data_IF_474376533498
#
_entry.id   IF_474376533498
#
_cell.length_a   1.000
_cell.length_b   1.000
_cell.length_c   1.000
_cell.angle_alpha   90.00
_cell.angle_beta   90.00
_cell.angle_gamma   90.00
#
_symmetry.space_group_name_H-M   'P 1'
#
loop_
_entity.id
_entity.type
_entity.pdbx_description
1 polymer ?
#
# COMPACT_ATOMS: atom_id res chain seq x y z
N UNK A 1 12.75 20.10 -7.83
CA UNK A 1 14.21 20.00 -7.08
C UNK A 1 14.73 18.84 -7.55
N UNK A 2 16.28 19.28 -7.80
CA UNK A 2 16.87 17.84 -8.46
C UNK A 2 16.81 16.52 -7.32
N UNK A 3 16.73 15.54 -8.01
CA UNK A 3 16.81 14.38 -7.39
C UNK A 3 18.25 14.14 -7.06
N UNK A 4 18.68 14.11 -5.86
CA UNK A 4 19.75 13.38 -5.31
C UNK A 4 20.01 11.72 -5.70
N UNK A 5 21.03 11.40 -6.88
CA UNK A 5 21.23 10.37 -7.56
C UNK A 5 21.73 9.54 -6.19
N UNK A 6 21.21 8.45 -5.78
CA UNK A 6 21.52 7.15 -5.06
C UNK A 6 21.00 7.22 -3.49
N UNK A 7 19.37 7.71 -3.57
CA UNK A 7 18.63 8.17 -2.62
C UNK A 7 17.56 6.90 -3.10
N UNK A 8 17.42 5.53 -2.13
CA UNK A 8 15.89 5.51 -2.52
C UNK A 8 14.73 6.22 -2.31
N UNK A 9 13.89 6.17 -3.59
CA UNK A 9 13.00 7.06 -3.62
C UNK A 9 11.56 6.48 -3.26
N UNK A 10 11.28 5.05 -3.45
CA UNK A 10 10.11 4.44 -3.13
C UNK A 10 10.49 2.63 -2.56
N UNK A 11 10.17 2.57 -1.16
CA UNK A 11 9.89 0.72 -0.78
C UNK A 11 8.54 0.33 -1.64
N UNK A 12 8.68 -0.52 -1.86
CA UNK A 12 7.24 -1.41 -2.22
C UNK A 12 7.39 -3.28 -1.80
N UNK A 13 6.60 -3.32 -0.84
CA UNK A 13 6.20 -4.49 -0.20
C UNK A 13 5.05 -5.32 -0.91
N UNK A 14 5.24 -6.33 -1.60
CA UNK A 14 4.06 -7.14 -2.23
C UNK A 14 4.23 -8.65 -2.12
N UNK A 15 3.02 -9.62 -1.24
CA UNK A 15 2.97 -10.67 -1.65
C UNK A 15 3.67 -11.40 -0.34
N UNK A 16 3.97 -10.83 0.52
CA UNK A 16 4.65 -11.40 2.01
C UNK A 16 4.50 -13.30 2.03
N UNK A 17 5.70 -13.77 2.56
CA UNK A 17 5.53 -15.18 2.58
C UNK A 17 5.22 -15.50 4.27
N UNK A 18 3.62 -16.08 3.82
CA UNK A 18 2.78 -15.51 4.90
C UNK A 18 2.30 -17.30 6.23
N UNK A 19 3.16 -18.33 5.30
CA UNK A 19 3.74 -19.38 5.94
C UNK A 19 2.34 -20.38 5.52
N UNK A 20 1.03 -19.81 4.97
CA UNK A 20 -0.27 -20.33 4.78
C UNK A 20 -0.58 -19.86 3.04
N UNK A 21 -0.21 -21.15 1.80
CA UNK A 21 -0.51 -21.01 1.06
C UNK A 21 -2.49 -20.64 -0.04
N UNK A 22 -3.55 -20.14 1.70
CA UNK A 22 -4.36 -19.54 1.06
C UNK A 22 -4.11 -18.39 1.31
N UNK A 23 -2.91 -17.55 1.71
CA UNK A 23 -2.58 -15.89 1.71
C UNK A 23 -2.16 -15.85 0.83
N UNK A 24 -1.46 -16.53 -0.20
CA UNK A 24 -0.48 -16.01 -1.78
C UNK A 24 -1.67 -15.03 -2.62
N UNK A 25 -0.87 -13.97 -2.41
CA UNK A 25 -0.94 -12.85 -3.23
C UNK A 25 -0.25 -12.43 -4.87
N UNK A 26 -0.27 -13.62 -5.62
CA UNK A 26 0.64 -13.38 -6.67
C UNK A 26 0.05 -12.17 -7.33
N UNK A 27 -1.10 -11.36 -7.30
CA UNK A 27 -1.15 -10.21 -7.89
C UNK A 27 -0.70 -9.14 -7.34
N UNK A 28 -0.26 -9.01 -6.05
CA UNK A 28 0.56 -8.08 -5.61
C UNK A 28 2.25 -8.28 -5.46
N UNK A 29 2.37 -9.25 -5.66
CA UNK A 29 3.79 -9.74 -6.39
C UNK A 29 4.01 -8.96 -7.86
N UNK A 30 3.02 -9.59 -8.70
CA UNK A 30 3.40 -8.76 -9.82
C UNK A 30 2.94 -7.24 -10.40
N UNK A 31 2.11 -6.46 -9.53
CA UNK A 31 2.07 -5.26 -8.93
C UNK A 31 3.38 -4.48 -8.77
N UNK A 32 3.61 -5.33 -7.74
CA UNK A 32 4.94 -4.27 -6.87
C UNK A 32 6.19 -4.68 -8.05
N UNK A 33 6.44 -5.66 -8.26
CA UNK A 33 7.14 -5.93 -9.74
C UNK A 33 7.23 -4.94 -10.71
N UNK A 34 6.20 -4.55 -11.35
CA UNK A 34 5.67 -3.47 -12.36
C UNK A 34 6.23 -2.23 -12.01
N UNK A 35 6.14 -1.73 -10.48
CA UNK A 35 6.38 -0.60 -10.16
C UNK A 35 7.63 -0.21 -10.28
N UNK A 36 8.46 -1.25 -10.20
CA UNK A 36 10.09 -0.94 -10.29
C UNK A 36 10.46 -0.42 -12.03
N UNK A 37 9.65 -0.77 -12.77
CA UNK A 37 9.97 -0.11 -13.98
C UNK A 37 9.75 1.00 -14.23
N UNK A 38 8.62 1.75 -13.43
CA UNK A 38 7.75 3.30 -13.45
C UNK A 38 8.94 3.69 -12.46
N UNK A 39 9.05 3.45 -11.25
CA UNK A 39 9.53 4.28 -10.49
C UNK A 39 11.32 4.07 -10.08
N UNK A 40 11.90 5.02 -10.63
CA UNK A 40 13.46 5.13 -10.63
C UNK A 40 13.54 4.86 -8.96
N UNK A 41 15.14 3.79 -8.71
CA UNK A 41 15.62 4.09 -7.45
C UNK A 41 14.72 3.21 -5.98
N UNK A 42 14.15 2.95 -6.84
CA UNK A 42 12.92 2.05 -5.86
C UNK A 42 13.23 0.62 -5.03
N UNK A 43 13.11 0.44 -4.02
CA UNK A 43 13.26 -0.83 -3.60
C UNK A 43 12.04 -2.03 -3.30
N UNK A 44 12.32 -3.07 -4.19
CA UNK A 44 10.86 -4.14 -4.21
C UNK A 44 11.28 -5.17 -3.59
N UNK A 45 10.79 -5.84 -2.78
CA UNK A 45 10.77 -6.84 -1.69
C UNK A 45 9.59 -7.58 -1.88
N UNK A 46 9.72 -8.96 -2.27
CA UNK A 46 8.61 -9.95 -2.23
C UNK A 46 8.59 -10.89 -1.72
N UNK A 47 8.04 -11.85 -1.18
CA UNK A 47 7.82 -13.07 -0.35
C UNK A 47 8.39 -13.17 0.73
N UNK A 48 9.57 -13.74 1.07
CA UNK A 48 10.29 -13.67 2.23
C UNK A 48 11.03 -12.81 2.31
N UNK A 49 11.22 -11.48 1.43
CA UNK A 49 12.09 -10.72 1.68
C UNK A 49 11.16 -8.66 2.24
N UNK A 50 9.77 -9.34 1.81
CA UNK A 50 9.30 -8.34 2.69
C UNK A 50 8.68 -8.14 3.91
N UNK A 51 9.64 -7.97 4.53
CA UNK A 51 9.87 -8.06 6.62
C UNK A 51 9.26 -6.67 6.53
N UNK A 52 8.87 -7.03 7.85
CA UNK A 52 8.31 -5.66 8.89
C UNK A 52 9.86 -5.22 9.31
N UNK A 53 10.43 -5.97 9.33
CA UNK A 53 12.11 -5.13 9.67
C UNK A 53 12.56 -4.23 8.99
N UNK A 54 12.54 -5.04 7.23
CA UNK A 54 12.47 -4.10 6.36
C UNK A 54 12.31 -2.86 6.29
N UNK A 55 10.53 -2.93 6.48
CA UNK A 55 9.70 -1.57 6.58
C UNK A 55 10.07 -0.58 7.38
N UNK A 56 10.10 -1.29 9.01
CA UNK A 56 10.95 -0.16 9.33
C UNK A 56 12.46 0.50 9.29
N UNK A 57 13.06 -0.12 8.97
CA UNK A 57 14.84 -0.04 8.20
C UNK A 57 14.36 1.39 7.31
N UNK A 58 12.85 1.50 6.52
CA UNK A 58 12.68 2.12 5.14
C UNK A 58 12.04 3.84 5.75
N UNK A 59 11.00 3.25 6.50
CA UNK A 59 9.57 3.82 6.97
C UNK A 59 10.08 5.50 7.12
N UNK A 60 11.06 5.96 7.59
CA UNK A 60 11.56 7.33 7.96
C UNK A 60 12.40 7.55 6.61
N UNK A 61 12.87 6.81 5.98
CA UNK A 61 13.75 7.50 4.71
C UNK A 61 13.21 7.44 2.97
N UNK A 62 12.16 7.52 2.92
CA UNK A 62 11.55 7.35 1.88
C UNK A 62 10.25 8.24 1.57
N UNK A 63 10.44 8.74 0.21
CA UNK A 63 8.88 9.31 0.67
C UNK A 63 7.94 8.41 -0.17
N UNK A 64 7.67 7.37 -0.79
CA UNK A 64 7.04 6.69 -0.90
C UNK A 64 6.70 5.05 -0.39
N UNK A 65 5.95 5.12 0.07
CA UNK A 65 5.62 4.08 0.72
C UNK A 65 4.60 2.63 0.16
N UNK A 66 4.74 1.91 -0.99
CA UNK A 66 3.45 1.04 -1.31
C UNK A 66 3.60 -0.53 -1.07
N UNK A 67 2.40 -0.44 -0.26
CA UNK A 67 2.50 -2.35 0.47
C UNK A 67 1.07 -2.80 -0.21
N UNK A 68 1.40 -3.79 -0.30
CA UNK A 68 0.04 -5.18 -1.59
C UNK A 68 0.42 -5.99 -0.68
N UNK A 69 -0.11 -6.24 0.56
CA UNK A 69 -0.43 -7.18 1.70
C UNK A 69 -1.51 -7.02 2.61
N UNK A 70 -1.84 -8.71 2.92
CA UNK A 70 -2.77 -8.72 3.42
C UNK A 70 -3.00 -8.08 4.95
N UNK A 71 -4.65 -7.42 5.26
CA UNK A 71 -4.75 -6.38 6.25
C UNK A 71 -5.76 -7.25 7.83
N UNK A 72 -5.33 -7.03 8.90
CA UNK A 72 -6.54 -7.62 9.49
C UNK A 72 -6.97 -6.46 10.29
N UNK A 73 -8.37 -6.44 10.33
CA UNK A 73 -9.01 -5.29 11.25
C UNK A 73 -9.47 -5.88 12.65
N UNK A 74 -9.31 -5.38 13.72
CA UNK A 74 -10.09 -5.62 14.57
C UNK A 74 -10.74 -4.25 15.53
N UNK A 75 -12.35 -4.34 15.35
CA UNK A 75 -13.41 -2.71 15.33
C UNK A 75 -13.55 -2.78 17.30
N UNK A 76 -13.29 -4.07 17.45
CA UNK A 76 -13.06 -3.54 19.44
C UNK A 76 -11.87 -3.62 19.71
N UNK A 77 -10.51 -3.73 18.87
CA UNK A 77 -9.37 -3.31 19.66
C UNK A 77 -8.39 -2.48 18.33
N UNK A 78 -8.70 -1.25 17.83
CA UNK A 78 -8.31 -1.09 16.80
C UNK A 78 -6.89 -0.59 16.78
N UNK A 79 -5.87 -0.50 17.75
CA UNK A 79 -4.51 -0.57 17.82
C UNK A 79 -4.37 -1.89 17.48
N UNK A 80 -4.54 -2.95 17.62
CA UNK A 80 -4.31 -4.24 17.39
C UNK A 80 -4.54 -4.71 15.65
N UNK A 81 -5.48 -3.83 15.07
CA UNK A 81 -5.70 -3.57 13.30
C UNK A 81 -3.86 -3.96 12.79
N UNK A 82 -4.01 -4.56 11.97
CA UNK A 82 -2.11 -4.59 11.47
C UNK A 82 -2.08 -5.19 10.15
N UNK A 83 -1.32 -4.94 9.27
CA UNK A 83 -1.02 -5.40 7.87
C UNK A 83 0.09 -6.67 7.66
N UNK A 84 -0.30 -7.57 7.67
CA UNK A 84 0.57 -8.73 7.34
C UNK A 84 2.30 -8.40 6.73
N UNK A 85 3.33 -8.72 7.13
CA UNK A 85 4.53 -9.07 6.60
C UNK A 85 5.05 -10.16 7.05
N UNK A 86 6.24 -10.44 6.51
CA UNK A 86 7.11 -11.40 7.21
C UNK A 86 7.77 -10.76 8.68
N UNK A 87 7.30 -12.00 9.36
CA UNK A 87 8.62 -11.73 10.54
C UNK A 87 10.09 -12.05 10.76
N UNK A 88 10.88 -12.01 11.78
CA UNK A 88 11.74 -12.46 11.86
C UNK A 88 12.53 -12.22 13.80
N UNK A 89 13.80 -12.06 13.48
CA UNK A 89 13.94 -12.31 15.00
C UNK A 89 13.70 -11.27 15.93
N UNK A 90 13.42 -9.59 15.47
CA UNK A 90 13.09 -8.94 16.24
C UNK A 90 11.82 -8.15 16.03
N UNK A 91 11.04 -8.84 14.77
CA UNK A 91 9.50 -8.25 14.66
C UNK A 91 8.63 -9.84 14.20
N UNK A 92 7.90 -9.48 15.00
CA UNK A 92 7.03 -10.84 14.71
C UNK A 92 6.18 -11.05 13.03
N UNK A 93 6.28 -10.35 12.24
CA UNK A 93 5.28 -9.62 10.86
C UNK A 93 4.39 -8.89 11.07
N UNK A 94 3.79 -8.67 12.35
CA UNK A 94 2.46 -7.86 12.16
C UNK A 94 2.42 -6.51 12.57
N UNK A 95 2.73 -5.65 11.66
CA UNK A 95 2.85 -4.27 11.55
C UNK A 95 1.68 -3.91 11.90
N UNK A 96 1.27 -3.70 13.36
CA UNK A 96 -0.01 -3.15 14.03
C UNK A 96 0.20 -1.63 13.74
N UNK A 97 -1.47 -0.77 14.44
CA UNK A 97 -1.68 0.30 14.57
C UNK A 97 -0.87 0.67 15.59
N UNK A 98 -0.80 0.28 16.69
CA UNK A 98 0.10 0.51 17.52
C UNK A 98 1.60 0.76 17.58
N UNK A 99 1.87 -0.35 17.01
CA UNK A 99 3.56 0.21 16.41
C UNK A 99 3.78 1.24 15.47
N UNK A 100 2.66 1.30 14.28
CA UNK A 100 2.42 2.84 13.42
C UNK A 100 2.74 4.23 14.55
N UNK A 101 2.24 3.86 15.54
CA UNK A 101 2.22 5.35 16.62
C UNK A 101 3.72 5.55 16.92
N UNK A 102 4.60 4.79 16.77
CA UNK A 102 5.93 4.66 17.94
C UNK A 102 6.88 5.10 16.46
N UNK A 103 6.24 5.14 15.27
CA UNK A 103 7.09 5.46 13.82
C UNK A 103 7.35 6.51 13.12
N UNK A 104 7.99 7.96 13.32
CA UNK A 104 8.19 8.54 12.47
C UNK A 104 8.30 8.52 10.83
N UNK A 105 7.27 9.00 10.44
CA UNK A 105 7.51 8.72 8.69
C UNK A 105 7.11 9.87 7.92
N UNK A 106 8.35 9.86 7.18
CA UNK A 106 8.80 11.22 6.54
C UNK A 106 8.27 11.14 4.95
N UNK A 107 7.20 10.35 4.71
CA UNK A 107 6.24 9.99 3.01
C UNK A 107 4.96 10.50 2.89
N UNK A 108 5.70 11.15 1.79
CA UNK A 108 4.47 12.01 1.07
C UNK A 108 3.76 11.00 0.84
N UNK A 109 3.48 9.97 0.25
CA UNK A 109 3.10 8.96 -0.05
C UNK A 109 2.86 7.63 0.87
N UNK A 110 1.87 6.94 1.04
CA UNK A 110 1.12 5.67 1.58
C UNK A 110 0.68 5.15 0.39
N UNK A 111 1.09 3.65 0.07
CA UNK A 111 -0.48 3.45 -0.82
C UNK A 111 -0.71 1.95 -0.34
N UNK A 112 -1.94 1.85 -0.18
CA UNK A 112 -2.71 0.38 0.95
C UNK A 112 -2.98 0.00 -0.25
N UNK A 113 -2.37 -1.40 -1.42
CA UNK A 113 -2.93 -2.15 -1.91
C UNK A 113 -3.33 -2.97 -2.24
N UNK A 114 -3.19 -3.80 -0.78
CA UNK A 114 -4.06 -5.23 -0.95
C UNK A 114 -5.08 -4.85 0.39
N UNK A 115 -6.11 -4.54 0.74
CA UNK A 115 -7.26 -4.53 1.92
C UNK A 115 -7.99 -5.41 1.77
N UNK A 116 -8.06 -6.45 2.77
CA UNK A 116 -8.71 -7.74 3.15
C UNK A 116 -8.48 -8.89 3.03
N UNK A 117 -7.91 -9.60 4.11
CA UNK A 117 -8.39 -10.68 4.44
C UNK A 117 -8.89 -10.51 5.38
N UNK A 118 -9.87 -10.66 6.17
CA UNK A 118 -10.66 -10.78 7.14
C UNK A 118 -11.34 -11.88 7.48
N UNK A 119 -11.22 -13.11 7.85
CA UNK A 119 -11.88 -13.97 8.09
C UNK A 119 -13.38 -14.14 8.79
N UNK A 120 -13.98 -12.45 8.47
CA UNK A 120 -14.90 -12.46 8.88
C UNK A 120 -15.53 -10.86 7.88
N UNK A 121 -16.98 -10.77 8.08
CA UNK A 121 -17.94 -10.38 7.03
C UNK A 121 -17.31 -8.83 7.35
N UNK A 122 -17.30 -8.31 6.39
CA UNK A 122 -16.72 -6.95 6.44
C UNK A 122 -17.70 -5.97 6.39
N UNK A 123 -18.18 -5.56 7.25
CA UNK A 123 -19.14 -5.13 8.07
C UNK A 123 -19.52 -3.21 7.71
N UNK A 124 -18.40 -2.60 7.95
CA UNK A 124 -18.00 -1.43 6.82
C UNK A 124 -16.73 -1.02 6.61
N UNK A 125 -16.57 -0.06 5.96
CA UNK A 125 -15.56 1.14 5.35
C UNK A 125 -14.70 1.40 6.65
N UNK A 126 -15.08 1.73 7.59
CA UNK A 126 -14.48 1.99 9.08
C UNK A 126 -13.14 1.40 9.23
N UNK A 127 -12.67 0.03 8.85
CA UNK A 127 -12.07 -0.57 9.04
C UNK A 127 -10.42 -0.49 8.23
N UNK A 128 -10.65 0.00 7.26
CA UNK A 128 -9.57 1.00 6.20
C UNK A 128 -9.03 2.11 7.44
N UNK A 129 -9.89 2.81 8.13
CA UNK A 129 -9.90 3.79 8.68
C UNK A 129 -9.30 3.87 9.74
N UNK A 130 -9.00 2.63 10.73
CA UNK A 130 -7.84 2.48 10.78
C UNK A 130 -6.47 2.76 10.75
N UNK A 131 -6.41 1.96 10.20
CA UNK A 131 -4.70 1.83 9.07
C UNK A 131 -4.43 3.09 8.82
N UNK A 132 -5.49 3.74 7.91
CA UNK A 132 -5.23 4.65 7.37
C UNK A 132 -4.54 6.16 8.13
N UNK A 133 -5.78 5.82 9.81
CA UNK A 133 -5.43 7.20 10.69
C UNK A 133 -3.71 6.92 11.23
N UNK A 134 -3.41 5.48 10.86
CA UNK A 134 -2.13 5.33 11.70
C UNK A 134 -1.39 5.65 11.36
N UNK A 135 -0.90 5.61 9.55
CA UNK A 135 -0.12 6.50 8.80
C UNK A 135 -0.09 7.40 8.88
N UNK A 136 -1.30 8.27 9.03
CA UNK A 136 -1.69 9.92 9.34
C UNK A 136 -0.44 10.37 10.33
N UNK A 137 -0.84 9.68 11.36
CA UNK A 137 -0.39 10.16 12.98
C UNK A 137 0.97 9.69 13.04
N UNK A 138 1.70 8.97 12.24
CA UNK A 138 2.98 8.48 12.03
C UNK A 138 3.94 9.15 11.13
N UNK A 139 2.81 10.24 10.35
CA UNK A 139 3.55 11.25 9.43
C UNK A 139 3.34 11.03 8.07
N UNK A 140 2.03 10.36 7.50
CA UNK A 140 2.82 10.31 5.81
C UNK A 140 1.57 11.52 5.69
N UNK A 141 1.94 12.36 4.71
CA UNK A 141 1.26 12.95 4.14
C UNK A 141 0.16 12.74 3.46
N UNK A 142 -0.02 11.65 2.53
CA UNK A 142 -1.28 11.07 1.58
C UNK A 142 -1.49 9.77 1.70
N UNK A 143 -2.70 9.65 1.80
CA UNK A 143 -2.76 7.80 1.78
C UNK A 143 -3.56 7.15 0.53
N UNK A 144 -3.18 6.72 0.00
CA UNK A 144 -4.31 5.66 -1.17
C UNK A 144 -4.49 4.15 -0.65
N UNK A 145 -6.00 3.92 -0.58
CA UNK A 145 -5.90 2.48 0.27
C UNK A 145 -7.05 2.22 -0.66
N UNK A 146 -7.46 0.78 -0.52
CA UNK A 146 -8.80 0.48 -1.36
C UNK A 146 -9.57 0.42 0.07
N UNK A 147 -11.10 0.44 -0.83
CA UNK A 147 -12.12 0.16 0.34
C UNK A 147 -13.04 -1.14 -0.07
N UNK A 148 -12.49 -1.96 -0.43
CA UNK A 148 -13.10 -3.19 -0.90
C UNK A 148 -11.71 -4.28 -1.81
N UNK A 149 -12.12 -5.34 -1.58
CA UNK A 149 -10.98 -6.25 -2.40
C UNK A 149 -11.64 -6.01 -4.09
N UNK A 150 -10.21 -6.36 -4.86
CA UNK A 150 -10.48 -5.72 -6.11
C UNK A 150 -9.52 -6.87 -7.06
N UNK A 151 -10.37 -6.82 -8.11
CA UNK A 151 -9.02 -7.88 -9.54
C UNK A 151 -8.07 -7.44 -9.47
N UNK A 152 -6.99 -8.30 -9.18
CA UNK A 152 -5.74 -8.25 -9.64
C UNK A 152 -5.48 -7.57 -10.28
N UNK A 153 -5.57 -8.03 -11.64
CA UNK A 153 -5.31 -7.37 -12.93
C UNK A 153 -5.63 -5.62 -13.27
N UNK A 154 -6.80 -5.94 -12.47
CA UNK A 154 -7.68 -4.09 -12.34
C UNK A 154 -6.13 -3.26 -11.34
N UNK A 155 -5.88 -3.46 -10.80
CA UNK A 155 -5.64 -3.05 -9.53
C UNK A 155 -3.81 -2.67 -10.03
N UNK A 156 -3.06 -3.54 -10.56
CA UNK A 156 -1.89 -3.83 -11.26
C UNK A 156 -1.85 -2.62 -12.02
N UNK A 157 -3.10 -2.69 -13.18
CA UNK A 157 -3.22 -1.61 -14.21
C UNK A 157 -3.38 -0.02 -13.34
N UNK A 158 -3.92 -0.15 -12.54
CA UNK A 158 -4.40 0.95 -11.78
C UNK A 158 -3.15 1.93 -11.24
N UNK A 159 -2.23 0.61 -10.37
CA UNK A 159 -1.34 0.96 -9.65
C UNK A 159 0.00 1.36 -10.78
N UNK A 160 0.25 0.72 -11.96
CA UNK A 160 0.99 1.11 -12.84
C UNK A 160 0.74 2.83 -13.44
N UNK A 161 -0.67 2.86 -13.75
CA UNK A 161 -1.39 4.23 -14.20
C UNK A 161 -1.58 5.57 -13.21
N UNK A 162 -1.16 5.17 -12.00
CA UNK A 162 -0.94 6.44 -10.55
C UNK A 162 0.01 6.64 -10.89
N UNK A 163 1.35 5.70 -10.68
CA UNK A 163 2.77 5.96 -10.35
C UNK A 163 3.21 6.26 -11.81
N UNK A 164 2.91 6.07 -12.77
CA UNK A 164 3.10 6.94 -14.12
C UNK A 164 3.12 8.33 -14.29
N UNK A 165 1.51 8.30 -13.83
CA UNK A 165 1.10 10.02 -14.10
C UNK A 165 1.64 10.78 -12.45
N UNK A 166 1.97 10.42 -11.35
CA UNK A 166 2.64 10.90 -10.27
C UNK A 166 3.89 11.55 -10.74
N UNK A 167 4.55 11.65 -11.82
CA UNK A 167 6.00 12.00 -12.43
C UNK A 167 5.65 13.19 -12.83
N UNK A 168 4.43 13.83 -13.35
CA UNK A 168 3.95 14.81 -13.96
C UNK A 168 3.01 15.67 -13.13
N UNK A 169 1.85 15.22 -12.53
CA UNK A 169 0.75 15.20 -11.89
C UNK A 169 0.77 15.28 -10.43
N UNK A 170 -0.46 16.33 -9.47
CA UNK A 170 -0.63 16.08 -8.32
C UNK A 170 -1.45 14.56 -8.30
N UNK A 171 -1.36 14.28 -7.36
CA UNK A 171 -1.97 12.65 -6.44
C UNK A 171 -3.09 12.68 -7.26
N UNK A 172 -3.93 13.87 -6.47
CA UNK A 172 -5.08 13.38 -6.99
C UNK A 172 -5.93 13.61 -8.60
N UNK A 173 -4.94 14.39 -9.12
CA UNK A 173 -5.15 13.85 -10.08
C UNK A 173 -4.76 13.01 -11.09
N UNK A 174 -3.38 12.07 -10.55
CA UNK A 174 -2.85 10.85 -11.05
C UNK A 174 -4.21 10.03 -10.93
N UNK A 175 -4.72 9.60 -9.24
CA UNK A 175 -5.50 8.87 -8.90
C UNK A 175 -6.85 8.74 -9.83
N UNK A 176 -7.55 9.88 -9.89
CA UNK A 176 -8.39 10.39 -10.90
C UNK A 176 -8.27 9.86 -12.35
N UNK A 177 -7.20 10.00 -13.27
CA UNK A 177 -6.88 9.61 -14.43
C UNK A 177 -6.55 8.47 -14.40
N UNK A 178 -5.42 7.68 -13.15
CA UNK A 178 -5.64 6.10 -13.39
C UNK A 178 -6.64 5.23 -13.22
N UNK A 179 -7.40 6.02 -12.74
CA UNK A 179 -8.85 5.24 -12.31
C UNK A 179 -10.00 5.15 -13.79
N UNK A 180 -9.92 6.36 -14.06
CA UNK A 180 -10.57 6.39 -16.17
C UNK A 180 -9.72 5.73 -16.79
N UNK A 181 -8.62 5.09 -16.64
CA UNK A 181 -7.63 4.67 -17.50
C UNK A 181 -8.34 3.34 -17.05
N UNK A 182 -8.51 2.57 -16.22
CA UNK A 182 -8.90 1.40 -15.99
C UNK A 182 -10.36 1.37 -16.74
N UNK A 183 -11.35 2.53 -15.92
CA UNK A 183 -13.14 2.09 -16.36
C UNK A 183 -12.99 2.33 -17.98
N UNK A 184 -12.12 3.14 -18.87
CA UNK A 184 -12.19 2.95 -20.32
C UNK A 184 -11.62 2.25 -21.24
N UNK A 185 -10.44 1.72 -20.49
CA UNK A 185 -9.22 0.46 -21.24
C UNK A 185 -9.53 -0.83 -20.82
N UNK A 186 -9.90 -1.29 -19.86
CA UNK A 186 -9.85 -2.38 -19.75
C UNK A 186 -11.95 -3.14 -18.73
N UNK A 187 -12.13 -2.15 -17.56
CA UNK A 187 -13.34 -2.61 -17.27
C UNK A 187 -14.22 -1.25 -17.00
N UNK A 188 -15.69 -1.47 -16.64
CA UNK A 188 -16.09 -0.20 -16.73
C UNK A 188 -16.95 -0.31 -15.64
N UNK A 189 -17.30 -1.68 -15.26
CA UNK A 189 -18.18 -1.72 -13.63
C UNK A 189 -16.91 -0.90 -12.65
N UNK A 190 -17.93 -0.15 -12.06
CA UNK A 190 -17.20 0.83 -10.94
C UNK A 190 -16.48 -0.09 -9.76
N UNK A 191 -17.07 -1.85 -9.78
CA UNK A 191 -16.61 -2.12 -9.03
C UNK A 191 -14.41 -2.47 -9.41
N UNK A 192 -14.30 -2.41 -10.41
CA UNK A 192 -12.93 -2.08 -10.96
C UNK A 192 -11.90 -1.09 -10.67
N UNK A 193 -12.26 -0.33 -10.62
CA UNK A 193 -11.55 1.05 -11.08
C UNK A 193 -11.99 1.70 -10.03
N UNK A 194 -13.39 1.48 -9.18
CA UNK A 194 -13.76 2.84 -8.22
C UNK A 194 -13.31 2.60 -6.53
N UNK A 195 -12.49 1.36 -6.46
CA UNK A 195 -12.17 0.90 -5.20
C UNK A 195 -11.05 1.84 -4.17
N UNK A 196 -10.09 2.94 -4.86
CA UNK A 196 -9.16 3.12 -4.41
C UNK A 196 -9.48 4.58 -4.02
N UNK A 197 -9.29 5.32 -2.88
CA UNK A 197 -9.66 6.42 -2.74
C UNK A 197 -8.25 7.04 -1.68
N UNK A 198 -8.04 8.43 -2.46
CA UNK A 198 -6.68 9.25 -1.63
C UNK A 198 -7.73 10.19 -0.72
N UNK A 199 -6.30 9.67 0.77
CA UNK A 199 -6.81 10.81 1.92
C UNK A 199 -5.75 11.29 2.07
N UNK A 200 -6.02 12.92 2.51
CA UNK A 200 -4.66 13.67 2.85
C UNK A 200 -4.81 15.13 2.09
N UNK A 201 -3.75 15.65 1.59
CA UNK A 201 -3.56 16.94 1.67
C UNK A 201 -4.01 17.32 -0.37
N UNK A 202 -3.57 15.87 -0.66
CA UNK A 202 -3.76 15.35 -2.31
C UNK A 202 -2.99 16.57 -2.90
N UNK A 203 -2.03 16.99 -2.38
CA UNK A 203 -0.70 18.08 -3.21
C UNK A 203 0.20 17.34 -3.65
#
# INVERSE_FOLDING_TARGET
>A
TPQRSGQTTMLALGNPALGDPALDLPGAQNEVRALSEVVADSVVAVREQATESLFKSYASRVPVLHIASHGEFNPEEPLSSRLLLVGDETNDGSLTVGELYDLELNSELVTLSACQTGLGDVQSGDDVIGLTRGFLFAGAANIVASLWMVDDEATARLMVNLYHNLQSQDKQQSLRNAQLSVKNNYQAHPYYWAAFQLTGSGR
#
